data_IF_349199330343
#
_entry.id   IF_349199330343
#
_cell.length_a   1.000
_cell.length_b   1.000
_cell.length_c   1.000
_cell.angle_alpha   90.00
_cell.angle_beta   90.00
_cell.angle_gamma   90.00
#
_symmetry.space_group_name_H-M   'P 1'
#
loop_
_entity.id
_entity.type
_entity.pdbx_description
1 polymer ?
#
# COMPACT_ATOMS: atom_id res chain seq x y z
N UNK A 1 32.71 -4.79 -22.67
CA UNK A 1 31.98 -5.60 -22.40
C UNK A 1 30.85 -5.12 -21.22
N UNK A 2 29.82 -4.78 -21.64
CA UNK A 2 29.00 -3.71 -20.48
C UNK A 2 28.19 -4.98 -20.02
N UNK A 3 28.36 -5.90 -18.67
CA UNK A 3 27.54 -6.30 -17.87
C UNK A 3 26.73 -5.76 -17.64
N UNK A 4 24.81 -5.48 -18.30
CA UNK A 4 24.03 -5.28 -18.26
C UNK A 4 23.31 -5.82 -16.81
N UNK A 5 23.63 -5.93 -15.64
CA UNK A 5 23.06 -5.97 -14.76
C UNK A 5 21.43 -5.85 -14.76
N UNK A 6 20.72 -6.58 -15.95
CA UNK A 6 19.24 -6.40 -15.48
C UNK A 6 18.85 -6.69 -14.67
N UNK A 7 18.79 -5.34 -14.04
CA UNK A 7 17.77 -4.63 -12.58
C UNK A 7 16.55 -5.52 -12.40
N UNK A 8 16.65 -6.11 -11.64
CA UNK A 8 15.17 -7.36 -11.59
C UNK A 8 14.07 -6.61 -11.12
N UNK A 9 13.01 -6.44 -12.40
CA UNK A 9 11.40 -5.85 -12.06
C UNK A 9 11.59 -5.18 -10.79
N UNK A 10 11.35 -4.11 -10.48
CA UNK A 10 10.89 -3.36 -9.42
C UNK A 10 9.13 -3.95 -9.84
N UNK A 11 8.92 -4.86 -8.95
CA UNK A 11 7.18 -5.11 -9.05
C UNK A 11 6.70 -3.86 -8.32
N UNK A 12 5.80 -3.41 -8.62
CA UNK A 12 5.12 -2.11 -8.55
C UNK A 12 4.72 -1.71 -6.63
N UNK A 13 5.55 -0.55 -6.77
CA UNK A 13 5.08 0.02 -5.93
C UNK A 13 4.90 0.78 -4.83
N UNK A 14 4.33 0.27 -4.10
CA UNK A 14 3.05 1.17 -3.32
C UNK A 14 3.29 2.25 -3.01
N UNK A 15 2.72 3.09 -3.43
CA UNK A 15 2.68 4.42 -3.48
C UNK A 15 1.86 4.90 -2.25
N UNK A 16 2.05 6.08 -1.99
CA UNK A 16 1.20 6.81 -1.01
C UNK A 16 0.39 7.69 -2.11
N UNK A 17 -0.91 7.72 -1.46
CA UNK A 17 -2.51 7.68 -2.08
C UNK A 17 -3.26 6.77 -3.04
N UNK A 18 -2.20 5.52 -2.88
CA UNK A 18 -2.69 4.37 -3.40
C UNK A 18 -3.93 3.76 -1.94
N UNK A 19 -4.91 2.99 -2.46
CA UNK A 19 -6.27 2.74 -1.59
C UNK A 19 -6.34 1.08 -1.81
N UNK A 20 -6.66 0.80 -0.56
CA UNK A 20 -6.91 -1.18 -0.02
C UNK A 20 -8.37 -0.73 0.45
N UNK A 21 -9.07 -1.88 0.35
CA UNK A 21 -9.96 -2.35 1.50
C UNK A 21 -9.47 -3.30 2.21
N UNK A 22 -9.94 -3.31 3.46
CA UNK A 22 -10.14 -3.73 4.25
C UNK A 22 -10.82 -3.46 5.42
N UNK A 23 -11.82 -4.82 5.75
CA UNK A 23 -12.95 -5.14 6.89
C UNK A 23 -13.89 -4.17 5.81
N UNK A 24 -13.98 -4.35 4.71
CA UNK A 24 -15.35 -3.74 3.72
C UNK A 24 -14.98 -2.02 4.07
N UNK A 25 -13.72 -0.97 4.53
CA UNK A 25 -13.68 0.14 4.63
C UNK A 25 -12.66 0.55 3.74
N UNK A 26 -12.71 1.51 2.56
CA UNK A 26 -11.17 2.29 2.17
C UNK A 26 -10.51 2.75 2.91
N UNK A 27 -9.13 2.95 2.61
CA UNK A 27 -7.87 3.42 3.22
C UNK A 27 -6.89 3.18 2.14
N UNK A 28 -6.86 4.54 2.57
CA UNK A 28 -5.83 5.30 1.81
C UNK A 28 -4.21 5.47 2.74
N UNK A 29 -3.24 4.90 1.38
CA UNK A 29 -1.80 4.98 2.08
C UNK A 29 -1.44 6.60 2.59
N UNK A 30 -1.71 7.40 3.42
CA UNK A 30 -1.06 8.31 4.16
C UNK A 30 0.37 8.47 4.12
N UNK A 31 0.94 7.85 4.34
CA UNK A 31 2.81 7.84 4.62
C UNK A 31 3.36 6.36 4.51
N UNK A 32 4.59 6.55 3.89
CA UNK A 32 5.28 4.91 4.00
C UNK A 32 6.92 5.08 4.57
N UNK A 33 7.07 4.67 5.59
CA UNK A 33 8.11 4.78 6.33
C UNK A 33 9.23 3.33 6.36
N UNK A 34 10.05 3.58 5.32
CA UNK A 34 11.01 1.83 5.21
C UNK A 34 10.13 0.67 5.06
N UNK A 35 9.75 0.05 5.73
CA UNK A 35 9.02 -1.19 5.64
C UNK A 35 8.01 -1.00 6.25
N UNK A 36 7.52 0.01 6.91
CA UNK A 36 6.14 0.03 7.33
C UNK A 36 4.94 1.35 6.23
N UNK A 37 3.80 1.14 6.14
CA UNK A 37 2.94 2.08 5.71
C UNK A 37 2.08 2.50 6.99
N UNK A 38 1.57 3.62 7.08
CA UNK A 38 0.42 4.19 7.60
C UNK A 38 -0.65 4.26 6.60
N UNK A 39 -1.77 3.44 7.01
CA UNK A 39 -2.72 3.94 6.03
C UNK A 39 -4.05 5.04 6.97
N UNK A 40 -4.83 5.58 6.32
CA UNK A 40 -5.38 6.75 6.93
C UNK A 40 -6.82 6.34 6.29
N UNK A 41 -8.39 6.33 7.68
CA UNK A 41 -9.47 6.33 6.88
C UNK A 41 -10.22 7.38 7.67
N UNK A 42 -11.24 7.72 6.71
CA UNK A 42 -11.75 9.29 7.41
C UNK A 42 -13.66 8.22 7.14
N UNK A 43 -13.85 8.54 8.35
CA UNK A 43 -15.50 8.47 8.89
C UNK A 43 -16.70 9.04 8.10
N UNK A 44 -17.94 8.78 7.70
CA UNK A 44 -19.09 9.61 7.38
C UNK A 44 -18.91 11.00 8.34
N UNK A 45 -18.65 10.67 9.94
CA UNK A 45 -18.89 11.74 11.33
C UNK A 45 -17.58 13.10 10.71
N UNK A 46 -17.02 12.82 9.70
CA UNK A 46 -15.65 13.38 9.74
C UNK A 46 -14.17 12.86 10.82
N UNK A 47 -14.16 12.37 11.49
CA UNK A 47 -13.42 11.46 12.34
C UNK A 47 -12.51 10.84 11.78
N UNK A 48 -11.24 10.78 11.75
CA UNK A 48 -10.26 10.15 11.20
C UNK A 48 -9.73 8.85 12.27
N UNK A 49 -9.18 7.71 11.30
CA UNK A 49 -8.82 6.74 11.81
C UNK A 49 -7.04 6.55 11.10
N UNK A 50 -5.59 5.96 11.69
CA UNK A 50 -5.25 5.58 11.30
C UNK A 50 -4.40 3.59 11.69
N UNK A 51 -4.00 3.25 10.50
CA UNK A 51 -3.36 1.67 11.13
C UNK A 51 -2.04 1.77 10.68
N UNK A 52 -1.70 0.82 11.21
CA UNK A 52 -0.33 0.65 10.67
C UNK A 52 0.32 -0.69 10.25
N UNK A 53 0.71 -1.01 9.09
CA UNK A 53 0.95 -2.39 8.07
C UNK A 53 2.18 -2.25 7.70
N UNK A 54 2.75 -3.73 7.48
CA UNK A 54 3.73 -3.76 7.02
C UNK A 54 3.54 -3.67 5.27
N UNK A 55 4.90 -3.36 4.62
CA UNK A 55 4.86 -3.08 2.98
C UNK A 55 4.29 -4.80 2.65
N UNK A 56 4.58 -5.57 3.03
CA UNK A 56 4.57 -6.98 2.31
C UNK A 56 2.60 -6.87 2.84
N UNK A 57 2.36 -6.93 3.87
CA UNK A 57 0.36 -6.98 4.05
C UNK A 57 0.24 -6.02 3.23
N UNK A 58 0.15 -5.01 2.99
CA UNK A 58 -0.50 -3.95 1.83
C UNK A 58 -0.25 -4.76 0.61
N UNK A 59 0.92 -5.03 -0.18
CA UNK A 59 0.84 -5.73 -0.87
C UNK A 59 0.46 -7.05 -1.30
N UNK A 60 0.45 -7.51 -0.73
CA UNK A 60 -0.72 -8.79 -0.34
C UNK A 60 -2.04 -8.37 -0.55
N UNK A 61 -2.65 -7.38 0.32
CA UNK A 61 -4.08 -6.57 0.10
C UNK A 61 -4.23 -6.16 -1.44
N UNK A 62 -3.49 -5.30 -2.11
CA UNK A 62 -3.36 -4.82 -3.30
C UNK A 62 -3.12 -5.85 -4.57
N UNK A 63 -2.49 -6.64 -4.53
CA UNK A 63 -2.50 -8.01 -5.13
C UNK A 63 -3.73 -8.92 -4.83
N UNK A 64 -4.31 -9.62 -4.02
CA UNK A 64 -5.80 -9.80 -4.01
C UNK A 64 -6.69 -8.96 -4.65
N UNK A 65 -6.96 -7.62 -4.44
CA UNK A 65 -7.65 -6.95 -5.05
C UNK A 65 -7.60 -6.80 -6.70
N UNK A 66 -6.41 -7.04 -7.21
CA UNK A 66 -6.61 -6.91 -8.52
C UNK A 66 -6.91 -8.05 -9.86
N UNK A 67 -7.49 -8.84 -9.10
CA UNK A 67 -7.80 -10.81 -9.57
C UNK A 67 -9.13 -10.23 -9.44
N UNK A 68 -9.73 -9.60 -8.50
CA UNK A 68 -11.92 -9.15 -8.99
C UNK A 68 -11.80 -8.26 -10.31
#
# INVERSE_FOLDING_TARGET
MGQSDKKIIHQEIVKVGDRVIIDNMEWKIAEIKGHMIILYHEDVDGSGQTILKSVAEVKNLLSSQRYL
#
